data_IF_647291703209
#
_entry.id   IF_647291703209
#
_cell.length_a   1.000
_cell.length_b   1.000
_cell.length_c   1.000
_cell.angle_alpha   90.00
_cell.angle_beta   90.00
_cell.angle_gamma   90.00
#
_symmetry.space_group_name_H-M   'P 1'
#
loop_
_entity.id
_entity.type
_entity.pdbx_description
1 polymer ?
#
# COMPACT_ATOMS: atom_id res chain seq x y z
N UNK A 1 3.89 -1.57 -14.10
CA UNK A 1 2.84 -0.29 -14.88
C UNK A 1 1.46 -0.21 -14.65
N UNK A 2 0.49 -1.46 -14.65
CA UNK A 2 -0.24 -1.76 -14.07
C UNK A 2 -1.60 -1.53 -12.69
N UNK A 3 -0.53 -1.43 -11.82
CA UNK A 3 -1.19 -1.60 -9.86
C UNK A 3 -1.09 0.15 -9.91
N UNK A 4 -0.06 0.90 -10.39
CA UNK A 4 -0.24 2.10 -9.65
C UNK A 4 -1.19 3.37 -10.70
N UNK A 5 -1.76 2.99 -12.13
CA UNK A 5 -2.90 3.27 -12.60
C UNK A 5 -4.13 3.18 -11.66
N UNK A 6 -4.55 1.94 -11.12
CA UNK A 6 -5.65 2.09 -10.56
C UNK A 6 -5.68 2.57 -9.56
N UNK A 7 -4.88 2.78 -8.40
CA UNK A 7 -5.25 3.56 -6.71
C UNK A 7 -5.35 4.93 -7.41
N UNK A 8 -4.54 5.50 -8.28
CA UNK A 8 -5.23 6.97 -8.38
C UNK A 8 -6.48 7.02 -9.13
N UNK A 9 -7.49 5.93 -9.61
CA UNK A 9 -8.52 6.18 -9.56
C UNK A 9 -9.34 5.88 -8.30
N UNK A 10 -9.09 5.12 -7.61
CA UNK A 10 -9.76 4.95 -5.95
C UNK A 10 -9.29 6.41 -5.63
N UNK A 11 -8.23 7.33 -5.61
CA UNK A 11 -8.63 8.67 -4.97
C UNK A 11 -9.48 9.42 -5.78
N UNK A 12 -9.57 9.10 -6.86
CA UNK A 12 -10.51 9.86 -7.87
C UNK A 12 -12.07 9.63 -6.99
N UNK A 13 -12.67 8.41 -6.91
CA UNK A 13 -14.05 7.88 -6.39
C UNK A 13 -14.33 8.44 -5.16
N UNK A 14 -12.93 8.87 -4.08
CA UNK A 14 -12.98 9.09 -2.49
C UNK A 14 -13.06 10.27 -2.23
N UNK A 15 -14.85 10.59 -1.56
CA UNK A 15 -14.62 12.06 -0.91
C UNK A 15 -13.41 12.46 -0.33
N UNK A 16 -13.08 14.09 -0.47
CA UNK A 16 -12.28 14.24 0.18
C UNK A 16 -11.73 13.81 1.48
N UNK A 17 -10.66 13.73 2.23
CA UNK A 17 -10.25 13.37 3.42
C UNK A 17 -11.29 11.91 3.87
N UNK A 18 -11.55 11.25 2.82
CA UNK A 18 -11.96 9.37 2.90
C UNK A 18 -11.02 8.77 3.17
N UNK A 19 -11.45 7.72 4.17
CA UNK A 19 -10.56 6.75 4.64
C UNK A 19 -10.13 5.67 3.76
N UNK A 20 -9.00 4.59 2.90
CA UNK A 20 -8.97 3.57 2.21
C UNK A 20 -8.45 2.62 2.95
N UNK A 21 -8.54 1.53 3.34
CA UNK A 21 -8.42 0.42 4.40
C UNK A 21 -7.75 -0.81 3.34
N UNK A 22 -6.51 -0.49 3.02
CA UNK A 22 -5.70 -1.44 1.91
C UNK A 22 -5.00 -2.61 2.89
N UNK A 23 -5.48 -3.55 2.18
CA UNK A 23 -4.65 -5.01 3.18
C UNK A 23 -3.55 -5.43 1.80
N UNK A 24 -2.43 -5.56 1.55
CA UNK A 24 -1.50 -6.02 1.01
C UNK A 24 -0.52 -7.17 1.14
N UNK A 25 -0.16 -7.60 0.26
CA UNK A 25 1.21 -8.54 0.34
C UNK A 25 2.59 -7.87 0.47
N UNK A 26 3.25 -7.83 1.87
CA UNK A 26 4.54 -6.62 1.69
C UNK A 26 5.67 -7.72 2.17
N UNK A 27 6.86 -7.29 1.58
CA UNK A 27 8.40 -8.20 2.13
C UNK A 27 9.21 -7.98 1.02
N UNK A 28 9.79 -8.44 0.88
CA UNK A 28 11.00 -7.89 -0.68
C UNK A 28 10.23 -7.76 -1.82
N UNK A 29 10.68 -6.62 -2.24
CA UNK A 29 9.87 -6.42 -3.66
C UNK A 29 10.13 -7.50 -4.59
N UNK A 30 8.80 -8.26 -5.04
CA UNK A 30 8.88 -9.50 -5.85
C UNK A 30 7.49 -9.35 -6.74
N UNK A 31 7.55 -9.77 -7.66
CA UNK A 31 6.56 -11.02 -8.61
C UNK A 31 5.96 -11.92 -8.97
N UNK A 32 5.52 -12.43 -8.01
CA UNK A 32 4.55 -13.63 -8.29
C UNK A 32 4.45 -14.02 -9.73
N UNK A 33 4.69 -15.50 -10.55
CA UNK A 33 3.87 -15.31 -11.14
C UNK A 33 2.47 -15.75 -11.44
N UNK A 34 1.69 -15.02 -12.01
CA UNK A 34 0.57 -15.35 -12.48
C UNK A 34 -0.58 -15.18 -11.25
N UNK A 35 -0.19 -14.35 -9.93
CA UNK A 35 -0.98 -13.86 -9.28
C UNK A 35 -1.21 -12.69 -8.20
N UNK A 36 0.02 -12.31 -7.79
CA UNK A 36 0.13 -10.80 -7.03
C UNK A 36 1.44 -10.47 -6.81
N UNK A 37 1.95 -9.40 -6.27
CA UNK A 37 3.11 -8.37 -6.28
C UNK A 37 3.14 -8.41 -5.08
N UNK A 38 4.27 -8.80 -4.21
CA UNK A 38 4.92 -8.58 -3.12
C UNK A 38 5.37 -7.23 -3.19
N UNK A 39 4.92 -5.75 -1.98
CA UNK A 39 5.34 -4.66 -2.18
C UNK A 39 6.69 -4.31 -1.14
N UNK A 40 7.88 -4.26 -1.42
CA UNK A 40 9.27 -4.08 -0.33
C UNK A 40 9.02 -2.87 -0.34
N UNK A 41 10.45 -2.55 -0.22
CA UNK A 41 10.70 -1.21 -0.11
C UNK A 41 10.94 -0.20 -0.93
N UNK A 42 11.00 -0.55 -2.01
CA UNK A 42 11.17 0.16 -3.43
C UNK A 42 9.40 0.73 -3.22
N UNK A 43 8.73 -0.79 -3.73
CA UNK A 43 7.26 -0.21 -4.36
C UNK A 43 6.55 -0.14 -3.56
N UNK A 44 6.28 -0.16 -2.40
CA UNK A 44 5.15 0.01 -1.68
C UNK A 44 5.28 2.05 -1.32
N UNK A 45 6.24 2.48 -1.05
CA UNK A 45 5.95 3.84 -1.20
C UNK A 45 5.98 4.40 -2.27
N UNK A 46 5.91 4.14 -3.37
CA UNK A 46 5.15 4.56 -4.79
C UNK A 46 3.76 4.09 -4.68
N UNK A 47 3.37 3.20 -4.37
CA UNK A 47 2.01 2.57 -4.31
C UNK A 47 1.20 3.24 -3.14
N UNK A 48 1.54 3.66 -2.27
CA UNK A 48 0.73 4.60 -1.07
C UNK A 48 1.00 6.48 -1.58
N UNK A 49 2.05 6.93 -2.38
CA UNK A 49 2.61 8.13 -2.62
C UNK A 49 1.05 8.81 -3.29
N UNK A 50 0.76 9.73 -2.53
CA UNK A 50 -0.05 10.83 -2.15
C UNK A 50 -1.47 10.42 -1.84
N UNK A 51 -1.49 9.68 -0.40
CA UNK A 51 -1.64 9.12 0.49
C UNK A 51 -1.61 9.62 1.92
N UNK A 52 -1.83 10.16 2.93
CA UNK A 52 -1.60 10.17 4.20
C UNK A 52 -1.40 8.94 4.84
N UNK A 53 -0.76 8.04 5.35
CA UNK A 53 -0.44 7.28 5.91
C UNK A 53 -1.18 7.13 7.92
N UNK A 54 -1.97 7.10 8.29
CA UNK A 54 -2.67 7.41 9.48
C UNK A 54 -2.38 6.64 10.00
N UNK A 55 -2.06 4.71 9.59
CA UNK A 55 -1.79 3.90 10.69
C UNK A 55 -1.82 2.57 10.18
N UNK A 56 -0.85 1.58 10.38
CA UNK A 56 -0.65 0.54 9.85
C UNK A 56 -1.33 -0.99 11.08
N UNK A 57 -1.64 -1.30 10.68
CA UNK A 57 -2.20 -2.72 11.83
C UNK A 57 -1.82 -3.81 10.93
N UNK A 58 -0.91 -4.53 11.70
CA UNK A 58 -0.03 -5.91 11.63
C UNK A 58 0.64 -5.79 12.74
N UNK A 59 1.54 -7.27 12.19
CA UNK A 59 3.10 -7.43 12.98
C UNK A 59 3.85 -6.51 12.56
N UNK A 60 4.25 -5.69 14.19
CA UNK A 60 5.18 -4.58 13.88
C UNK A 60 6.40 -4.79 13.93
N UNK A 61 7.44 -4.43 12.72
CA UNK A 61 8.35 -3.81 12.80
C UNK A 61 8.41 -3.57 11.19
N UNK A 62 7.73 -3.08 10.35
CA UNK A 62 7.80 -2.85 8.79
C UNK A 62 9.52 -2.84 8.40
N UNK A 63 10.45 -2.34 9.04
CA UNK A 63 11.84 -2.33 8.67
C UNK A 63 12.33 -3.49 8.90
N UNK A 64 12.19 -4.30 10.07
CA UNK A 64 12.25 -5.65 10.30
C UNK A 64 12.26 -6.53 9.56
N UNK A 65 10.67 -6.27 9.22
CA UNK A 65 10.10 -7.52 8.97
C UNK A 65 10.04 -7.69 7.20
N UNK A 66 10.14 -6.85 6.24
CA UNK A 66 11.10 -6.92 5.25
C UNK A 66 11.94 -7.86 4.84
N UNK A 67 12.46 -8.12 6.21
CA UNK A 67 14.19 -8.84 5.87
C UNK A 67 13.66 -10.31 5.46
N UNK A 68 12.63 -11.06 6.07
CA UNK A 68 12.80 -12.34 6.94
C UNK A 68 11.65 -13.04 6.27
N UNK A 69 10.66 -12.81 6.22
CA UNK A 69 8.60 -13.00 6.53
C UNK A 69 8.06 -12.12 5.12
N UNK A 70 7.31 -12.67 4.51
CA UNK A 70 5.96 -12.05 4.03
C UNK A 70 4.86 -11.79 4.73
N UNK A 71 4.06 -10.64 4.91
CA UNK A 71 3.40 -10.35 5.46
C UNK A 71 2.31 -9.56 5.09
N UNK A 72 0.83 -9.54 5.57
CA UNK A 72 -0.18 -8.78 4.60
C UNK A 72 -0.66 -7.50 5.82
N UNK A 73 -0.16 -6.42 6.06
CA UNK A 73 -0.23 -5.43 6.67
C UNK A 73 -1.51 -4.73 5.83
N UNK A 74 -2.99 -3.88 6.87
CA UNK A 74 -3.29 -2.95 6.54
C UNK A 74 -3.09 -1.81 6.78
N UNK A 75 -2.81 -0.92 5.56
CA UNK A 75 -2.84 0.45 5.66
C UNK A 75 -3.88 1.40 5.93
N UNK A 76 -4.00 2.13 6.68
CA UNK A 76 -5.01 3.23 6.97
C UNK A 76 -4.87 4.23 6.27
N UNK A 77 -5.24 4.51 5.36
CA UNK A 77 -4.32 6.06 3.97
C UNK A 77 -5.87 6.83 4.16
N UNK A 78 -5.22 7.82 4.33
CA UNK A 78 -6.24 9.07 3.99
C UNK A 78 -6.20 9.77 2.94
N UNK A 79 -7.21 9.95 2.13
CA UNK A 79 -7.32 11.37 0.96
C UNK A 79 -7.26 12.55 1.06
N UNK A 80 -5.92 12.84 0.74
CA UNK A 80 -5.27 14.09 1.11
C UNK A 80 -5.41 15.15 0.19
N UNK A 81 -6.12 14.94 -1.30
CA UNK A 81 -6.40 15.64 -2.36
C UNK A 81 -7.68 16.65 -2.27
N UNK A 82 -7.67 17.58 -2.48
CA UNK A 82 -9.02 18.01 -2.30
C UNK A 82 -9.00 19.04 -4.00
N UNK A 83 -10.29 18.16 -4.45
CA UNK A 83 -10.43 18.57 -5.49
C UNK A 83 -10.84 20.00 -6.27
#
# INVERSE_FOLDING_TARGET
MATFKKIKVVVGILKPNGYLFLQIPCGLDYICWNSHRIYGPIRLPLLIKGWEVVDVLGPVSLMEDFTKKQFEPIFILKNIHEF
#
